data_IF_678841422651
#
_entry.id   IF_678841422651
#
_cell.length_a   1.000
_cell.length_b   1.000
_cell.length_c   1.000
_cell.angle_alpha   90.00
_cell.angle_beta   90.00
_cell.angle_gamma   90.00
#
_symmetry.space_group_name_H-M   'P 1'
#
loop_
_entity.id
_entity.type
_entity.pdbx_description
1 polymer ?
#
# COMPACT_ATOMS: atom_id res chain seq x y z
N UNK A 1 5.83 28.34 -23.44
CA UNK A 1 6.20 26.67 -23.89
C UNK A 1 5.16 25.88 -25.11
N UNK A 2 6.09 25.25 -25.43
CA UNK A 2 4.98 24.40 -26.76
C UNK A 2 4.02 23.47 -26.21
N UNK A 3 3.11 23.07 -26.78
CA UNK A 3 1.65 23.01 -26.39
C UNK A 3 1.61 21.55 -26.09
N UNK A 4 3.36 20.63 -26.45
CA UNK A 4 3.67 19.20 -25.57
C UNK A 4 3.45 20.00 -23.84
N UNK A 5 3.90 20.66 -23.66
CA UNK A 5 4.34 20.79 -22.22
C UNK A 5 3.48 21.58 -21.98
N UNK A 6 2.82 22.52 -22.32
CA UNK A 6 1.70 22.61 -21.77
C UNK A 6 0.60 21.67 -21.60
N UNK A 7 0.41 20.76 -22.03
CA UNK A 7 -0.35 19.30 -22.25
C UNK A 7 -0.26 18.69 -20.72
N UNK A 8 1.45 18.15 -20.52
CA UNK A 8 1.82 17.76 -19.45
C UNK A 8 1.82 18.28 -18.19
N UNK A 9 2.25 19.37 -18.49
CA UNK A 9 1.70 20.79 -17.12
C UNK A 9 0.19 20.61 -16.36
N UNK A 10 -0.22 20.58 -17.54
CA UNK A 10 -2.22 20.62 -17.10
C UNK A 10 -2.47 19.35 -16.42
N UNK A 11 -1.74 18.42 -16.99
CA UNK A 11 -2.30 16.97 -16.26
C UNK A 11 -1.04 16.32 -15.32
N UNK A 12 -0.52 17.31 -14.69
CA UNK A 12 0.39 17.43 -13.71
C UNK A 12 -0.55 18.03 -12.40
N UNK A 13 -1.43 19.25 -13.11
CA UNK A 13 -2.44 20.19 -12.18
C UNK A 13 -3.02 19.35 -11.47
N UNK A 14 -3.65 18.11 -12.85
CA UNK A 14 -4.90 17.45 -12.52
C UNK A 14 -4.79 16.62 -11.00
N UNK A 15 -3.01 15.47 -11.60
CA UNK A 15 -2.98 14.70 -10.55
C UNK A 15 -2.45 15.26 -9.32
N UNK A 16 -2.00 16.60 -8.81
CA UNK A 16 -1.97 16.53 -8.00
C UNK A 16 -2.90 17.14 -7.18
N UNK A 17 -4.21 17.87 -8.17
CA UNK A 17 -5.67 18.28 -7.05
C UNK A 17 -6.28 16.71 -7.21
N UNK A 18 -6.03 15.34 -7.85
CA UNK A 18 -6.69 14.25 -7.05
C UNK A 18 -5.81 13.51 -6.16
N UNK A 19 -4.97 13.95 -5.49
CA UNK A 19 -3.69 13.29 -4.68
C UNK A 19 -4.21 13.61 -3.43
N UNK A 20 -4.14 15.16 -3.52
CA UNK A 20 -4.98 16.14 -2.60
C UNK A 20 -6.46 15.73 -2.16
N UNK A 21 -6.87 16.09 -3.21
CA UNK A 21 -8.44 15.07 -2.74
C UNK A 21 -8.42 13.53 -2.27
N UNK A 22 -7.76 12.83 -2.93
CA UNK A 22 -8.09 11.53 -1.97
C UNK A 22 -6.95 11.26 -0.81
N UNK A 23 -6.09 12.40 -0.13
CA UNK A 23 -5.40 12.16 0.89
C UNK A 23 -6.18 12.78 2.21
N UNK A 24 -7.10 13.65 1.92
CA UNK A 24 -8.19 14.41 2.57
C UNK A 24 -8.74 13.17 3.65
N UNK A 25 -8.52 13.37 4.94
CA UNK A 25 -8.75 12.50 5.95
C UNK A 25 -10.79 12.76 5.80
N UNK A 26 -11.52 13.70 5.94
CA UNK A 26 -12.62 13.59 5.79
C UNK A 26 -14.09 12.71 4.84
N UNK A 27 -12.69 12.29 4.01
CA UNK A 27 -13.79 11.68 3.52
C UNK A 27 -13.47 9.83 3.42
N UNK A 28 -15.00 8.86 4.00
CA UNK A 28 -14.20 7.74 4.40
C UNK A 28 -13.83 6.90 2.66
N UNK A 29 -13.02 5.89 3.28
CA UNK A 29 -12.72 4.60 2.17
C UNK A 29 -13.70 3.99 1.82
N UNK A 30 -15.25 4.01 2.34
CA UNK A 30 -16.11 3.19 1.62
C UNK A 30 -16.86 4.26 0.68
N UNK A 31 -16.94 5.22 0.86
CA UNK A 31 -17.51 6.34 0.11
C UNK A 31 -16.59 6.29 -1.00
N UNK A 32 -15.51 6.56 -1.32
CA UNK A 32 -14.75 6.62 -1.82
C UNK A 32 -15.12 4.77 -2.96
N UNK A 33 -14.94 4.21 -2.59
CA UNK A 33 -14.90 2.75 -3.05
C UNK A 33 -16.61 2.59 -3.68
N UNK A 34 -17.51 3.45 -3.14
CA UNK A 34 -19.07 3.58 -4.18
C UNK A 34 -18.40 4.26 -5.45
N UNK A 35 -17.80 5.48 -5.59
CA UNK A 35 -17.47 5.90 -6.41
C UNK A 35 -16.21 5.33 -7.53
N UNK A 36 -15.52 4.51 -7.19
CA UNK A 36 -14.81 3.55 -7.89
C UNK A 36 -15.12 2.40 -8.44
N UNK A 37 -16.84 2.00 -7.58
CA UNK A 37 -17.62 0.76 -8.24
C UNK A 37 -18.39 1.43 -9.16
N UNK A 38 -18.55 2.79 -9.52
CA UNK A 38 -19.61 3.31 -10.56
C UNK A 38 -19.40 3.05 -11.87
N UNK A 39 -20.09 2.96 -12.64
CA UNK A 39 -20.67 2.18 -14.30
C UNK A 39 -19.35 2.95 -14.84
N UNK A 40 -19.19 4.33 -14.17
CA UNK A 40 -18.39 4.85 -15.31
C UNK A 40 -16.95 4.83 -14.96
N UNK A 41 -16.32 4.84 -13.84
CA UNK A 41 -15.05 4.29 -13.05
C UNK A 41 -14.52 3.13 -13.44
N UNK A 42 -15.81 2.02 -13.32
CA UNK A 42 -15.55 0.69 -14.10
C UNK A 42 -15.31 0.93 -15.76
N UNK A 43 -15.73 1.85 -16.39
CA UNK A 43 -15.73 1.88 -17.68
C UNK A 43 -13.90 1.97 -17.91
N UNK A 44 -13.67 3.25 -16.69
CA UNK A 44 -12.61 4.04 -17.19
C UNK A 44 -11.16 3.31 -16.64
N UNK A 45 -11.76 2.60 -15.40
CA UNK A 45 -10.41 1.56 -15.43
C UNK A 45 -10.12 0.47 -16.48
N UNK A 46 -10.96 0.06 -17.03
CA UNK A 46 -11.04 -1.22 -18.15
C UNK A 46 -10.10 -1.04 -18.91
N UNK A 47 -10.43 0.47 -19.36
CA UNK A 47 -9.37 1.00 -20.51
C UNK A 47 -8.32 1.82 -20.01
N UNK A 48 -8.08 2.01 -18.25
CA UNK A 48 -7.36 2.30 -17.88
C UNK A 48 -5.94 2.04 -17.58
N UNK A 49 -6.16 0.65 -17.33
CA UNK A 49 -4.93 0.07 -17.81
C UNK A 49 -3.67 0.14 -18.92
N UNK A 50 -4.20 -0.29 -20.01
CA UNK A 50 -3.81 -0.09 -21.52
C UNK A 50 -3.31 1.69 -21.18
N UNK A 51 -4.30 2.50 -21.27
CA UNK A 51 -4.19 3.89 -21.00
C UNK A 51 -3.08 4.36 -20.27
N UNK A 52 -2.66 4.01 -19.25
CA UNK A 52 -1.87 4.12 -18.42
C UNK A 52 -0.36 3.53 -18.79
N UNK A 53 -0.30 2.87 -19.43
CA UNK A 53 0.91 2.26 -19.17
C UNK A 53 1.42 2.99 -20.36
N UNK A 54 0.52 3.49 -21.55
CA UNK A 54 0.87 4.27 -22.55
C UNK A 54 1.06 5.70 -22.26
N UNK A 55 0.34 6.17 -21.08
CA UNK A 55 1.03 7.70 -20.83
C UNK A 55 2.09 7.24 -19.86
N UNK A 56 2.81 6.07 -19.53
CA UNK A 56 3.92 6.39 -18.72
C UNK A 56 5.53 6.20 -19.62
N UNK A 57 4.83 5.49 -20.96
CA UNK A 57 6.01 5.48 -21.86
C UNK A 57 5.96 6.56 -22.21
N UNK A 58 4.95 7.41 -22.72
CA UNK A 58 4.84 8.76 -22.87
C UNK A 58 5.73 9.85 -22.31
N UNK A 59 5.28 9.66 -20.81
CA UNK A 59 5.93 10.34 -19.97
C UNK A 59 7.60 9.97 -19.69
N UNK A 60 7.89 8.83 -20.03
CA UNK A 60 9.53 8.16 -19.87
C UNK A 60 10.42 9.39 -21.09
N UNK A 61 9.22 9.21 -22.47
CA UNK A 61 10.11 9.32 -23.43
C UNK A 61 10.28 11.11 -23.48
N UNK A 62 9.44 11.64 -22.82
CA UNK A 62 9.74 13.34 -22.44
C UNK A 62 10.48 13.36 -21.37
N UNK A 63 10.67 12.57 -20.67
CA UNK A 63 11.60 12.58 -19.18
C UNK A 63 12.94 12.68 -20.16
N UNK A 64 13.47 11.36 -20.87
CA UNK A 64 14.50 11.37 -21.63
C UNK A 64 14.65 12.37 -22.72
N UNK A 65 14.02 12.89 -23.43
CA UNK A 65 13.92 13.92 -24.41
C UNK A 65 14.47 15.41 -23.16
N UNK A 66 13.85 15.46 -22.28
CA UNK A 66 14.21 16.77 -21.44
C UNK A 66 15.56 16.62 -20.65
N UNK A 67 15.95 15.23 -20.22
CA UNK A 67 17.77 14.89 -19.96
C UNK A 67 18.31 15.00 -21.03
N UNK A 68 17.81 14.42 -22.61
CA UNK A 68 19.10 15.22 -23.40
C UNK A 68 19.15 16.59 -23.76
N UNK A 69 18.12 17.14 -23.56
CA UNK A 69 17.93 18.28 -24.02
C UNK A 69 18.94 19.05 -22.95
N UNK A 70 18.86 18.91 -21.44
CA UNK A 70 19.69 19.51 -20.34
C UNK A 70 21.27 18.94 -20.41
N UNK A 71 21.61 17.77 -21.11
CA UNK A 71 22.86 17.09 -21.33
C UNK A 71 23.39 18.03 -22.67
N UNK A 72 22.46 17.98 -23.63
CA UNK A 72 23.16 18.94 -25.00
C UNK A 72 23.37 19.97 -24.17
N UNK A 73 22.78 21.12 -23.86
CA UNK A 73 22.60 22.32 -23.73
C UNK A 73 23.65 22.88 -22.16
N UNK A 74 23.93 21.83 -21.70
CA UNK A 74 24.57 21.70 -20.32
C UNK A 74 26.13 21.52 -20.49
N UNK A 75 26.76 20.66 -21.78
CA UNK A 75 28.18 20.12 -21.79
C UNK A 75 28.69 20.96 -22.70
N UNK A 76 27.85 21.47 -24.12
CA UNK A 76 28.56 21.80 -25.03
C UNK A 76 28.31 22.73 -25.18
N UNK A 77 29.19 23.98 -25.00
CA UNK A 77 29.71 25.08 -26.31
C UNK A 77 30.29 25.84 -25.08
N UNK A 78 31.48 25.44 -25.02
CA UNK A 78 32.34 26.98 -24.28
C UNK A 78 33.45 27.32 -25.25
N UNK A 79 33.11 26.83 -27.10
CA UNK A 79 33.93 26.60 -27.40
C UNK A 79 33.66 27.82 -29.03
N UNK A 80 32.67 28.39 -28.20
CA UNK A 80 32.81 30.24 -29.65
C UNK A 80 32.02 30.88 -28.76
N UNK A 81 31.32 30.94 -27.94
CA UNK A 81 30.71 32.23 -26.83
C UNK A 81 30.72 33.32 -26.58
N UNK A 82 32.57 32.92 -26.56
CA UNK A 82 33.10 34.73 -26.25
C UNK A 82 33.05 35.41 -27.33
N UNK A 83 32.44 35.59 -28.23
CA UNK A 83 32.70 36.57 -29.25
C UNK A 83 30.99 37.01 -29.86
N UNK A 84 29.79 35.94 -28.96
CA UNK A 84 28.40 36.75 -29.68
C UNK A 84 27.63 36.36 -28.17
N UNK A 85 27.20 37.68 -27.08
CA UNK A 85 26.71 37.47 -25.92
C UNK A 85 25.38 37.28 -26.42
N UNK A 86 24.35 37.53 -27.18
CA UNK A 86 23.20 37.05 -27.19
C UNK A 86 23.23 35.54 -28.01
N UNK A 87 24.08 35.22 -28.43
CA UNK A 87 23.93 33.38 -28.14
C UNK A 87 24.18 32.86 -26.98
N UNK A 88 24.80 33.05 -25.69
CA UNK A 88 24.79 32.98 -24.64
C UNK A 88 23.52 32.68 -23.91
N UNK A 89 22.71 33.99 -23.96
CA UNK A 89 21.67 34.19 -23.36
C UNK A 89 20.31 33.04 -24.01
N UNK A 90 20.44 33.21 -25.03
CA UNK A 90 19.54 31.69 -26.13
C UNK A 90 19.92 30.54 -25.31
N UNK A 91 21.09 30.06 -24.79
CA UNK A 91 21.28 28.57 -24.83
C UNK A 91 20.94 28.51 -22.96
N UNK A 92 21.06 29.83 -22.08
CA UNK A 92 20.43 29.43 -20.95
C UNK A 92 19.57 29.74 -20.73
N UNK A 93 18.88 29.86 -21.81
CA UNK A 93 16.58 29.81 -21.78
C UNK A 93 16.72 28.55 -22.38
N UNK A 94 17.33 27.85 -23.38
CA UNK A 94 17.08 26.66 -23.47
C UNK A 94 17.78 25.63 -22.37
N UNK A 95 18.52 25.65 -21.54
CA UNK A 95 18.33 24.74 -20.78
C UNK A 95 17.73 25.11 -19.48
N UNK A 96 17.20 25.95 -19.07
CA UNK A 96 16.24 26.26 -17.66
C UNK A 96 15.07 26.21 -18.51
N UNK A 97 14.61 25.91 -19.68
CA UNK A 97 13.51 25.49 -20.41
C UNK A 97 13.32 23.80 -19.90
N UNK A 98 14.60 22.88 -20.61
CA UNK A 98 15.23 21.93 -20.14
C UNK A 98 14.79 20.99 -18.79
N UNK A 99 15.51 22.15 -17.92
CA UNK A 99 15.52 21.56 -16.85
C UNK A 99 13.85 21.57 -15.90
N UNK A 100 13.27 23.12 -16.49
CA UNK A 100 11.93 23.12 -15.94
C UNK A 100 10.81 21.87 -16.47
N UNK A 101 10.79 21.69 -17.89
CA UNK A 101 10.32 20.52 -18.58
C UNK A 101 10.91 19.40 -17.64
N UNK A 102 12.11 18.78 -17.45
CA UNK A 102 12.52 17.26 -16.40
C UNK A 102 11.03 17.45 -15.42
N UNK A 103 11.31 18.97 -14.51
CA UNK A 103 10.85 18.46 -13.39
C UNK A 103 9.15 18.18 -13.59
N UNK A 104 8.39 18.65 -14.64
CA UNK A 104 6.75 18.86 -14.90
C UNK A 104 6.85 17.14 -15.32
N UNK A 105 7.38 16.93 -16.24
CA UNK A 105 7.36 15.18 -16.89
C UNK A 105 8.23 14.19 -15.50
N UNK A 106 8.62 14.25 -14.73
CA UNK A 106 9.31 13.38 -13.97
C UNK A 106 8.31 13.63 -12.13
N UNK A 107 8.12 14.73 -11.94
CA UNK A 107 6.72 14.94 -11.02
C UNK A 107 5.80 14.12 -11.34
N UNK A 108 4.80 14.41 -12.62
CA UNK A 108 4.45 13.83 -12.99
C UNK A 108 3.93 12.24 -13.39
N UNK A 109 5.18 11.46 -13.46
CA UNK A 109 5.26 10.32 -13.66
C UNK A 109 5.60 9.60 -12.11
N UNK A 110 6.02 10.45 -11.40
CA UNK A 110 6.11 9.62 -9.97
C UNK A 110 4.52 10.11 -9.42
N UNK A 111 3.52 10.96 -9.73
CA UNK A 111 2.35 11.16 -9.03
C UNK A 111 1.38 10.44 -9.66
N UNK A 112 2.01 9.80 -11.06
CA UNK A 112 1.04 8.96 -11.79
C UNK A 112 0.96 7.39 -11.03
N UNK A 113 2.07 7.03 -11.29
CA UNK A 113 2.14 6.12 -10.11
C UNK A 113 1.88 6.03 -8.70
N UNK A 114 2.04 6.93 -7.92
CA UNK A 114 1.68 7.56 -6.44
C UNK A 114 -0.51 7.06 -6.43
N UNK A 115 -0.69 7.91 -7.53
CA UNK A 115 -2.14 8.12 -7.66
C UNK A 115 -2.62 6.58 -8.26
N UNK A 116 -2.37 5.66 -8.73
CA UNK A 116 -2.64 4.17 -9.04
C UNK A 116 -2.17 3.43 -7.59
N UNK A 117 -1.28 3.26 -7.03
CA UNK A 117 -1.72 3.33 -5.85
C UNK A 117 -1.99 3.18 -5.00
N UNK A 118 -2.49 4.71 -4.45
CA UNK A 118 -3.44 5.15 -3.59
C UNK A 118 -5.05 5.01 -3.82
N UNK A 119 -5.56 4.43 -5.20
CA UNK A 119 -6.71 4.20 -5.66
C UNK A 119 -6.97 2.77 -5.45
N UNK A 120 -5.72 2.06 -5.52
CA UNK A 120 -5.60 0.32 -4.92
C UNK A 120 -5.45 0.46 -3.65
N UNK A 121 -5.31 1.07 -2.94
CA UNK A 121 -5.03 0.97 -1.80
C UNK A 121 -6.32 1.17 -1.36
N UNK A 122 -7.08 2.14 -1.60
CA UNK A 122 -8.46 2.80 -1.25
C UNK A 122 -8.95 1.84 -1.13
N UNK A 123 -9.34 1.07 -2.42
CA UNK A 123 -10.27 0.18 -2.19
C UNK A 123 -9.76 -0.96 -2.09
N UNK A 124 -8.71 -1.66 -2.05
CA UNK A 124 -8.78 -2.85 -1.07
C UNK A 124 -8.98 -2.28 0.44
N UNK A 125 -8.73 -1.66 1.11
CA UNK A 125 -9.01 -0.69 2.41
C UNK A 125 -10.80 -0.91 3.04
N UNK A 126 -11.21 -0.27 1.55
CA UNK A 126 -12.77 -0.57 1.73
C UNK A 126 -13.29 -2.07 1.45
N UNK A 127 -13.00 -2.78 0.72
CA UNK A 127 -13.22 -3.99 0.76
C UNK A 127 -13.10 -5.01 2.44
N UNK A 128 -12.16 -4.68 2.48
CA UNK A 128 -11.53 -5.24 4.26
C UNK A 128 -12.26 -4.35 5.19
N UNK A 129 -12.53 -3.36 5.25
CA UNK A 129 -13.59 -2.76 6.18
C UNK A 129 -15.20 -3.43 6.23
N UNK A 130 -15.24 -3.19 4.74
CA UNK A 130 -16.84 -4.29 4.62
C UNK A 130 -16.92 -5.75 5.19
N UNK A 131 -15.85 -6.27 4.60
CA UNK A 131 -15.58 -7.91 5.28
C UNK A 131 -15.89 -7.69 6.74
N UNK A 132 -14.85 -6.80 7.49
CA UNK A 132 -14.76 -6.71 9.04
C UNK A 132 -15.90 -6.48 9.34
N UNK A 133 -16.50 -5.51 9.16
CA UNK A 133 -17.96 -5.24 9.93
C UNK A 133 -19.01 -6.37 9.42
N UNK A 134 -19.06 -7.08 7.92
CA UNK A 134 -19.71 -8.27 8.25
C UNK A 134 -19.15 -9.36 9.19
N UNK A 135 -17.42 -9.71 8.90
CA UNK A 135 -18.06 -10.66 9.90
C UNK A 135 -17.83 -10.35 11.51
N UNK A 136 -17.67 -8.78 12.20
CA UNK A 136 -18.34 -8.51 13.44
C UNK A 136 -19.58 -9.05 13.68
N UNK A 137 -20.34 -8.51 12.27
CA UNK A 137 -21.81 -8.83 12.55
C UNK A 137 -22.28 -9.94 13.27
N UNK A 138 -21.73 -10.89 12.50
CA UNK A 138 -21.96 -12.39 12.06
C UNK A 138 -21.20 -12.96 13.26
N UNK A 139 -20.17 -12.51 13.95
CA UNK A 139 -19.85 -13.30 15.24
C UNK A 139 -20.64 -12.94 16.62
N UNK A 140 -21.27 -11.59 16.66
CA UNK A 140 -22.41 -11.11 17.27
C UNK A 140 -23.65 -11.70 17.15
N UNK A 141 -24.20 -11.85 15.66
CA UNK A 141 -24.96 -13.05 15.50
C UNK A 141 -25.29 -14.05 16.18
N UNK A 142 -24.02 -14.62 16.23
CA UNK A 142 -23.74 -15.99 16.78
C UNK A 142 -23.41 -16.41 18.18
N UNK A 143 -22.86 -15.22 18.79
CA UNK A 143 -23.06 -14.98 20.09
C UNK A 143 -24.27 -14.87 20.82
N UNK A 144 -25.08 -13.97 20.21
CA UNK A 144 -26.28 -13.81 20.94
C UNK A 144 -27.27 -14.78 20.44
N UNK A 145 -26.94 -15.77 19.62
CA UNK A 145 -28.16 -17.07 19.28
C UNK A 145 -27.73 -17.61 20.17
N UNK A 146 -26.33 -18.36 20.27
CA UNK A 146 -25.71 -18.97 21.65
C UNK A 146 -26.23 -18.56 22.67
N UNK A 147 -25.97 -17.36 23.77
CA UNK A 147 -26.89 -16.87 24.72
C UNK A 147 -28.31 -17.05 24.69
N UNK A 148 -29.46 -17.18 23.78
CA UNK A 148 -30.13 -17.48 23.73
C UNK A 148 -30.55 -19.04 24.05
N UNK A 149 -29.75 -19.52 23.14
CA UNK A 149 -29.97 -21.09 23.67
C UNK A 149 -29.31 -21.29 24.93
N UNK A 150 -28.42 -20.90 25.49
CA UNK A 150 -28.38 -21.30 26.94
C UNK A 150 -29.13 -20.79 27.65
N UNK A 151 -29.74 -19.76 27.31
CA UNK A 151 -31.08 -19.51 28.35
C UNK A 151 -32.18 -20.15 28.42
N UNK A 152 -32.28 -20.28 27.25
CA UNK A 152 -33.60 -21.62 26.52
C UNK A 152 -33.58 -23.01 27.80
N UNK A 153 -32.07 -23.42 27.53
CA UNK A 153 -31.83 -24.44 28.03
C UNK A 153 -31.92 -24.63 29.63
N UNK A 154 -31.32 -23.33 30.17
CA UNK A 154 -31.26 -23.06 31.40
C UNK A 154 -32.79 -22.78 31.96
N UNK A 155 -33.82 -22.42 31.55
CA UNK A 155 -35.14 -22.22 32.01
C UNK A 155 -35.92 -23.43 31.60
N UNK A 156 -35.69 -24.38 30.72
CA UNK A 156 -36.18 -25.56 30.45
C UNK A 156 -35.57 -26.39 31.54
N UNK A 157 -34.74 -26.62 32.29
CA UNK A 157 -33.64 -27.14 32.91
C UNK A 157 -34.74 -26.71 34.72
N UNK A 158 -34.86 -25.26 34.84
CA UNK A 158 -35.26 -24.61 36.13
C UNK A 158 -37.08 -25.38 35.92
N UNK A 159 -37.74 -25.33 35.02
CA UNK A 159 -39.32 -25.71 34.61
C UNK A 159 -39.21 -27.40 35.07
N UNK A 160 -38.04 -28.29 34.17
CA UNK A 160 -38.07 -29.95 34.23
C UNK A 160 -37.80 -29.82 36.07
N UNK A 161 -36.85 -29.30 36.73
CA UNK A 161 -36.91 -29.55 38.10
C UNK A 161 -38.19 -29.11 39.09
N UNK A 162 -38.93 -28.38 38.87
CA UNK A 162 -39.94 -27.63 39.39
C UNK A 162 -41.46 -28.58 38.75
N UNK A 163 -40.89 -29.35 37.71
CA UNK A 163 -42.29 -30.18 38.08
C UNK A 163 -41.95 -31.89 38.63
N UNK A 164 -40.73 -31.59 39.88
CA UNK A 164 -40.23 -32.65 40.31
C UNK A 164 -39.66 -34.00 39.11
N UNK A 165 -39.46 -33.76 37.78
CA UNK A 165 -38.48 -34.49 37.15
C UNK A 165 -37.11 -34.15 37.91
N UNK A 166 -36.52 -34.95 38.07
CA UNK A 166 -35.15 -34.89 38.38
C UNK A 166 -34.30 -35.02 36.93
N UNK A 167 -33.53 -34.12 36.28
CA UNK A 167 -32.61 -34.89 34.67
C UNK A 167 -32.32 -35.91 34.64
N UNK A 168 -32.42 -37.11 35.51
CA UNK A 168 -31.81 -37.99 36.08
C UNK A 168 -32.57 -39.43 35.15
N UNK A 169 -34.17 -38.87 35.61
CA UNK A 169 -35.60 -39.99 35.16
C UNK A 169 -35.86 -40.13 33.44
N UNK A 170 -35.50 -39.03 32.61
CA UNK A 170 -35.76 -39.18 31.37
C UNK A 170 -35.13 -40.53 30.65
N UNK A 171 -35.59 -40.93 29.94
CA UNK A 171 -35.11 -42.60 29.20
C UNK A 171 -34.19 -42.25 28.26
N UNK A 172 -32.86 -42.19 28.49
CA UNK A 172 -31.71 -41.92 28.03
C UNK A 172 -31.12 -42.78 27.29
N UNK A 173 -31.15 -42.91 25.96
CA UNK A 173 -30.89 -43.25 24.51
C UNK A 173 -30.53 -42.04 23.54
N UNK A 174 -30.53 -40.97 23.94
CA UNK A 174 -29.76 -39.84 22.83
C UNK A 174 -29.20 -39.10 23.34
N UNK A 175 -29.57 -38.47 24.58
CA UNK A 175 -28.96 -37.60 25.67
C UNK A 175 -27.49 -37.76 25.88
N UNK A 176 -26.99 -38.77 26.74
CA UNK A 176 -25.42 -39.11 26.87
C UNK A 176 -25.32 -39.18 25.60
N UNK A 177 -25.68 -39.87 24.43
CA UNK A 177 -24.49 -39.55 23.09
C UNK A 177 -24.23 -38.95 22.80
N UNK A 178 -25.42 -37.83 22.60
CA UNK A 178 -24.81 -36.40 22.07
C UNK A 178 -24.34 -35.48 23.38
N UNK A 179 -24.27 -35.79 24.69
CA UNK A 179 -23.35 -34.71 25.41
C UNK A 179 -22.11 -35.48 25.20
N UNK A 180 -22.00 -36.59 24.97
CA UNK A 180 -20.62 -37.52 24.54
C UNK A 180 -19.90 -36.91 23.12
N UNK A 181 -20.73 -36.73 22.16
CA UNK A 181 -20.31 -35.77 21.04
C UNK A 181 -20.04 -34.91 21.54
N UNK A 182 -20.99 -34.04 21.66
CA UNK A 182 -21.16 -32.53 22.79
C UNK A 182 -19.56 -32.19 23.20
N UNK A 183 -18.95 -33.16 24.16
CA UNK A 183 -17.75 -32.82 25.01
C UNK A 183 -16.60 -33.52 23.84
N UNK A 184 -17.10 -34.20 22.66
CA UNK A 184 -15.80 -34.55 21.94
C UNK A 184 -15.76 -33.18 20.92
N UNK A 185 -16.60 -32.87 20.39
CA UNK A 185 -16.22 -31.63 20.33
C UNK A 185 -15.83 -30.27 20.50
N UNK A 186 -15.84 -30.04 21.78
CA UNK A 186 -15.46 -29.04 22.58
C UNK A 186 -14.19 -29.37 23.09
N UNK A 187 -14.02 -30.71 23.54
CA UNK A 187 -12.16 -31.14 23.32
C UNK A 187 -11.72 -30.76 22.09
N UNK A 188 -12.36 -31.03 20.52
CA UNK A 188 -11.56 -31.13 19.69
C UNK A 188 -11.10 -29.67 19.36
N UNK A 189 -12.38 -28.47 19.28
CA UNK A 189 -12.58 -27.48 19.28
C UNK A 189 -10.97 -26.54 20.36
N UNK A 190 -11.27 -27.15 21.28
CA UNK A 190 -10.07 -26.54 22.37
C UNK A 190 -8.83 -26.68 21.95
N UNK A 191 -8.51 -28.23 21.54
CA UNK A 191 -7.27 -28.76 21.18
C UNK A 191 -6.88 -27.69 19.86
N UNK A 192 -7.64 -27.66 19.35
CA UNK A 192 -7.45 -26.74 17.67
C UNK A 192 -6.88 -25.29 18.32
N UNK A 193 -7.87 -24.93 18.90
CA UNK A 193 -8.11 -23.41 19.30
C UNK A 193 -6.44 -23.39 20.24
N UNK A 194 -5.79 -24.66 20.82
CA UNK A 194 -5.07 -24.43 21.83
C UNK A 194 -3.18 -24.57 20.45
N UNK A 195 -3.92 -25.65 19.95
CA UNK A 195 -2.86 -25.47 18.19
C UNK A 195 -2.55 -24.76 17.71
N UNK A 196 -3.67 -23.49 17.13
CA UNK A 196 -3.52 -22.36 16.81
C UNK A 196 -2.83 -21.20 17.55
N UNK A 197 -3.47 -20.97 18.43
CA UNK A 197 -2.93 -19.86 19.44
C UNK A 197 -1.39 -20.26 19.80
N UNK A 198 -0.44 -21.92 19.43
CA UNK A 198 0.55 -21.64 19.45
C UNK A 198 1.79 -21.67 17.97
N UNK A 199 0.64 -22.29 16.88
CA UNK A 199 0.86 -21.12 16.01
C UNK A 199 1.36 -19.89 15.66
N UNK A 200 -0.02 -19.38 16.02
CA UNK A 200 0.12 -17.94 16.20
C UNK A 200 1.31 -16.98 16.80
N UNK A 201 1.60 -17.73 18.15
CA UNK A 201 3.00 -17.02 18.65
C UNK A 201 3.95 -17.47 18.25
N UNK A 202 4.05 -18.80 17.33
CA UNK A 202 5.48 -18.71 16.93
C UNK A 202 5.51 -17.86 15.41
N UNK A 203 4.34 -18.18 15.08
CA UNK A 203 4.71 -17.14 13.62
C UNK A 203 5.05 -15.50 14.54
N UNK A 204 4.14 -15.08 15.27
CA UNK A 204 4.79 -13.60 16.18
C UNK A 204 5.96 -13.45 16.50
N UNK A 205 6.34 -14.99 16.71
CA UNK A 205 8.03 -14.67 17.39
C UNK A 205 9.21 -14.77 16.25
N UNK A 206 8.82 -15.25 14.91
CA UNK A 206 9.42 -15.26 13.68
C UNK A 206 9.20 -14.09 13.54
N UNK A 207 8.07 -13.16 13.02
CA UNK A 207 7.82 -12.21 12.56
C UNK A 207 9.06 -11.30 13.54
N UNK A 208 9.07 -11.01 14.74
CA UNK A 208 9.41 -10.49 15.79
C UNK A 208 11.52 -10.69 15.27
N UNK A 209 11.51 -12.03 15.27
CA UNK A 209 13.09 -12.40 14.67
C UNK A 209 13.48 -12.04 13.33
N UNK A 210 12.58 -11.95 12.50
CA UNK A 210 13.29 -11.38 11.35
C UNK A 210 13.10 -9.83 11.70
N UNK A 211 12.21 -9.50 11.97
CA UNK A 211 12.36 -7.40 11.85
C UNK A 211 13.55 -7.22 12.70
N UNK A 212 14.00 -7.86 13.59
CA UNK A 212 15.79 -7.79 14.61
C UNK A 212 16.30 -8.08 13.58
N UNK A 213 16.63 -8.87 12.59
CA UNK A 213 17.41 -9.33 11.24
C UNK A 213 17.69 -8.01 10.27
N UNK A 214 16.29 -8.40 9.85
CA UNK A 214 16.51 -6.98 9.21
C UNK A 214 17.07 -5.22 9.68
N UNK A 215 16.65 -5.01 11.38
CA UNK A 215 17.22 -3.84 11.63
C UNK A 215 19.17 -4.35 11.68
N UNK A 216 19.32 -5.34 11.81
CA UNK A 216 20.81 -5.73 11.84
C UNK A 216 21.16 -5.50 10.28
N UNK A 217 20.82 -6.24 9.30
CA UNK A 217 21.36 -5.93 7.99
C UNK A 217 21.03 -4.72 7.99
N UNK A 218 20.31 -3.67 8.00
CA UNK A 218 20.16 -2.25 7.80
C UNK A 218 21.47 -2.14 7.98
N UNK A 219 21.96 -2.31 9.58
CA UNK A 219 23.47 -1.14 10.25
C UNK A 219 24.39 -1.42 9.19
N UNK A 220 24.49 -2.70 8.74
CA UNK A 220 25.65 -3.55 8.64
C UNK A 220 25.54 -2.67 6.58
N UNK A 221 24.36 -2.82 6.39
CA UNK A 221 24.47 -1.83 5.12
C UNK A 221 24.74 -0.39 5.43
N UNK A 222 24.75 0.25 6.21
CA UNK A 222 24.58 1.84 6.39
C UNK A 222 26.89 1.97 7.02
N UNK A 223 26.90 0.83 7.47
CA UNK A 223 28.43 0.73 7.83
C UNK A 223 28.69 0.06 6.72
N UNK A 224 28.49 -0.62 5.84
CA UNK A 224 29.10 -0.48 4.14
C UNK A 224 29.72 0.33 3.86
N UNK A 225 28.40 1.13 3.77
CA UNK A 225 28.07 2.40 2.74
C UNK A 225 29.50 3.47 3.48
N UNK A 226 29.53 4.01 4.70
CA UNK A 226 30.31 4.91 5.30
C UNK A 226 31.90 3.98 4.71
N UNK A 227 32.17 2.89 5.09
CA UNK A 227 33.62 2.52 5.18
C UNK A 227 33.60 2.65 3.40
N UNK A 228 32.46 2.00 2.15
CA UNK A 228 33.03 2.92 1.05
C UNK A 228 33.55 4.04 1.06
N UNK A 229 32.33 4.70 1.41
CA UNK A 229 32.51 6.52 1.29
C UNK A 229 33.82 6.77 1.65
N UNK A 230 34.72 6.52 2.78
CA UNK A 230 36.00 6.44 3.86
C UNK A 230 36.65 6.48 2.69
N UNK A 231 36.71 5.25 2.19
CA UNK A 231 38.16 4.13 0.82
C UNK A 231 37.70 5.21 -0.60
N UNK A 232 36.75 5.38 -0.96
CA UNK A 232 36.25 6.35 -1.92
C UNK A 232 37.23 7.78 -1.80
N UNK A 233 36.79 8.21 -0.75
CA UNK A 233 37.46 9.83 -0.58
C UNK A 233 39.20 9.44 -0.12
N UNK A 234 39.59 8.10 0.03
CA UNK A 234 40.84 8.49 0.36
C UNK A 234 41.50 8.07 -1.09
N UNK A 235 40.48 7.28 -1.98
CA UNK A 235 41.45 6.51 -3.17
C UNK A 235 41.02 8.51 -4.42
N UNK A 236 40.38 9.24 -4.08
CA UNK A 236 40.16 10.41 -4.46
C UNK A 236 41.19 11.97 -3.82
N UNK A 237 42.17 11.12 -2.88
CA UNK A 237 43.25 11.66 -2.38
C UNK A 237 43.84 12.38 -3.45
N UNK A 238 44.72 13.35 -3.10
CA UNK A 238 45.05 14.23 -4.13
C UNK A 238 46.21 14.09 -5.61
N UNK A 239 45.08 13.74 -6.84
CA UNK A 239 45.87 13.85 -7.58
C UNK A 239 47.08 15.14 -8.48
N UNK A 240 47.98 14.63 -7.45
CA UNK A 240 49.50 15.49 -8.08
C UNK A 240 49.24 15.84 -8.99
N UNK A 241 48.94 17.49 -9.02
CA UNK A 241 49.20 18.61 -10.06
C UNK A 241 50.96 17.96 -10.55
N UNK A 242 51.01 17.01 -10.94
CA UNK A 242 52.23 17.46 -12.23
C UNK A 242 51.57 18.54 -13.52
N UNK A 243 52.26 19.60 -12.73
CA UNK A 243 52.43 20.50 -14.23
C UNK A 243 53.22 21.22 -13.93
N UNK A 244 54.77 21.52 -14.24
CA UNK A 244 55.31 22.60 -14.84
C UNK A 244 56.26 23.25 -13.60
#
# INVERSE_FOLDING_TARGET
MSLQWTAVATFLYVEVFLVLLLCIPFISPTRWQKIFKSRLVQLLVSYGNTFFLVLIVILVLLLLDALREIQKYGVGEQVDLKNNPVAVEHIHMKLFRAQRNLYIAGFSLLLSILLRRLVMLISKQATLLASNEAFRKQAESASDAAKKYMEENDKLKKELKSLGVEVSDLPDTNVEEDNKKLKGEVRKLKEELESAKKTLHKSESEVVAIKKQCEGLTKEYDRLLDEHSKLQAQADGPKDKKDD
#
